data_IF_066425835542
#
_entry.id   IF_066425835542
#
_cell.length_a   1.000
_cell.length_b   1.000
_cell.length_c   1.000
_cell.angle_alpha   90.00
_cell.angle_beta   90.00
_cell.angle_gamma   90.00
#
_symmetry.space_group_name_H-M   'P 1'
#
loop_
_entity.id
_entity.type
_entity.pdbx_description
1 polymer ?
#
# COMPACT_ATOMS: atom_id res chain seq x y z
N UNK A 1 -35.80 -3.54 28.35
CA UNK A 1 -34.88 -4.12 28.50
C UNK A 1 -34.10 -4.38 27.36
N UNK A 2 -32.66 -3.88 27.86
CA UNK A 2 -31.39 -4.03 26.80
C UNK A 2 -31.39 -4.93 25.82
N UNK A 3 -31.89 -4.95 24.61
CA UNK A 3 -31.27 -5.64 23.47
C UNK A 3 -29.52 -5.84 23.15
N UNK A 4 -28.92 -6.47 23.67
CA UNK A 4 -27.41 -6.79 23.72
C UNK A 4 -26.60 -6.44 22.52
N UNK A 5 -25.82 -5.62 22.72
CA UNK A 5 -24.88 -5.27 21.40
C UNK A 5 -24.27 -6.56 21.08
N UNK A 6 -24.65 -7.45 19.75
CA UNK A 6 -23.67 -8.07 19.41
C UNK A 6 -22.44 -7.53 18.35
N UNK A 7 -21.67 -6.90 19.55
CA UNK A 7 -20.40 -6.40 18.99
C UNK A 7 -19.80 -7.23 17.23
N UNK A 8 -19.63 -6.61 16.23
CA UNK A 8 -19.56 -7.19 15.06
C UNK A 8 -18.12 -7.22 14.55
N UNK A 9 -17.24 -7.69 15.71
CA UNK A 9 -15.86 -7.92 15.78
C UNK A 9 -15.57 -8.53 14.02
N UNK A 10 -16.23 -7.19 12.97
CA UNK A 10 -15.74 -7.69 11.69
C UNK A 10 -14.24 -7.21 11.93
N UNK A 11 -13.63 -8.63 11.65
CA UNK A 11 -12.06 -8.87 11.52
C UNK A 11 -11.45 -7.70 10.25
N UNK A 12 -10.63 -7.37 10.84
CA UNK A 12 -9.48 -6.39 10.09
C UNK A 12 -9.21 -7.33 8.74
N UNK A 13 -9.61 -7.50 7.19
CA UNK A 13 -9.25 -8.43 6.33
C UNK A 13 -10.24 -9.51 6.36
N UNK A 14 -11.63 -8.51 5.60
CA UNK A 14 -12.28 -10.18 4.67
C UNK A 14 -11.78 -9.97 3.70
N UNK A 15 -10.86 -11.25 3.50
CA UNK A 15 -10.28 -12.23 2.35
C UNK A 15 -11.39 -12.23 1.09
N UNK A 16 -12.58 -12.21 0.99
CA UNK A 16 -13.24 -12.33 -0.15
C UNK A 16 -13.80 -10.76 -1.03
N UNK A 17 -13.56 -10.93 -2.40
CA UNK A 17 -14.94 -10.12 -2.97
C UNK A 17 -15.74 -9.60 -2.19
N UNK A 18 -16.07 -8.86 -1.59
CA UNK A 18 -17.23 -7.93 -0.46
C UNK A 18 -18.40 -7.79 -1.64
N UNK A 19 -19.98 -8.63 -2.01
CA UNK A 19 -20.77 -8.37 -3.01
C UNK A 19 -21.46 -7.03 -2.20
N UNK A 20 -20.81 -6.22 -1.43
CA UNK A 20 -21.59 -5.06 -1.11
C UNK A 20 -21.21 -3.73 -1.83
N UNK A 21 -22.28 -3.24 -2.03
CA UNK A 21 -22.93 -2.17 -2.50
C UNK A 21 -21.80 -0.50 -1.55
N UNK A 22 -21.13 -0.74 -0.82
CA UNK A 22 -20.53 0.08 0.06
C UNK A 22 -19.00 0.03 0.23
N UNK A 23 -18.16 1.42 0.41
CA UNK A 23 -17.32 1.27 0.74
C UNK A 23 -16.27 1.32 2.27
N UNK A 24 -15.79 1.26 2.81
CA UNK A 24 -15.59 1.89 4.34
C UNK A 24 -14.67 2.48 4.09
N UNK A 25 -14.73 3.95 4.51
CA UNK A 25 -13.42 4.83 4.48
C UNK A 25 -13.52 5.39 5.84
N UNK A 26 -11.57 5.27 5.90
CA UNK A 26 -11.43 5.85 7.55
C UNK A 26 -11.69 7.56 7.46
N UNK A 27 -12.00 8.17 8.63
CA UNK A 27 -11.85 9.48 9.15
C UNK A 27 -10.39 9.72 9.27
N UNK A 28 -9.65 11.02 9.19
CA UNK A 28 -8.39 11.33 9.36
C UNK A 28 -8.38 11.50 10.52
N UNK A 29 -9.56 12.24 11.78
CA UNK A 29 -9.28 12.67 13.01
C UNK A 29 -9.98 11.64 14.32
N UNK A 30 -10.41 9.88 13.33
CA UNK A 30 -11.04 9.18 14.52
C UNK A 30 -11.01 7.71 13.92
N UNK A 31 -10.97 6.99 15.09
CA UNK A 31 -10.81 5.86 14.45
C UNK A 31 -12.52 5.48 13.65
N UNK A 32 -13.62 6.18 13.53
CA UNK A 32 -14.71 6.04 13.05
C UNK A 32 -14.52 6.11 10.85
N UNK A 33 -15.48 4.66 11.03
CA UNK A 33 -15.33 4.26 9.62
C UNK A 33 -16.58 5.12 8.92
N UNK A 34 -16.43 5.84 7.59
CA UNK A 34 -17.76 6.28 7.20
C UNK A 34 -18.19 5.37 6.13
N UNK A 35 -19.01 4.71 5.91
CA UNK A 35 -19.89 3.90 4.95
C UNK A 35 -20.05 5.25 3.69
N UNK A 36 -19.58 4.55 2.98
CA UNK A 36 -19.63 5.11 1.57
C UNK A 36 -20.33 4.27 0.17
N UNK A 37 -21.49 5.40 -1.19
CA UNK A 37 -21.55 4.49 -1.79
C UNK A 37 -20.66 3.97 -2.74
N UNK A 38 -20.22 2.67 -3.10
CA UNK A 38 -18.95 2.05 -3.92
C UNK A 38 -19.23 2.45 -5.27
N UNK A 39 -20.49 2.63 -5.80
CA UNK A 39 -20.89 2.76 -7.46
C UNK A 39 -20.34 4.62 -7.37
N UNK A 40 -20.71 5.08 -6.73
CA UNK A 40 -20.66 6.91 -6.60
C UNK A 40 -18.92 7.05 -6.45
N UNK A 41 -18.53 6.11 -5.47
CA UNK A 41 -16.97 6.13 -5.24
C UNK A 41 -15.97 6.01 -6.41
N UNK A 42 -16.27 4.83 -6.70
CA UNK A 42 -15.57 4.50 -7.92
C UNK A 42 -15.77 4.90 -9.26
N UNK A 43 -17.11 5.48 -9.48
CA UNK A 43 -17.12 5.99 -10.47
C UNK A 43 -16.53 7.77 -10.74
N UNK A 44 -16.74 8.61 -9.89
CA UNK A 44 -16.29 9.46 -9.27
C UNK A 44 -14.44 9.64 -9.54
N UNK A 45 -14.11 8.62 -9.21
CA UNK A 45 -12.17 8.10 -9.61
C UNK A 45 -11.88 7.64 -10.28
N UNK A 46 -12.75 7.24 -11.15
CA UNK A 46 -12.37 6.36 -12.24
C UNK A 46 -11.79 5.29 -11.93
N UNK A 47 -12.00 4.28 -10.59
CA UNK A 47 -11.16 3.61 -10.33
C UNK A 47 -11.63 1.94 -10.75
N UNK A 48 -11.02 0.94 -11.13
CA UNK A 48 -11.79 -0.04 -10.81
C UNK A 48 -11.97 -0.92 -9.51
N UNK A 49 -12.54 -2.15 -9.20
CA UNK A 49 -12.59 -2.07 -7.45
C UNK A 49 -11.69 -2.90 -7.02
N UNK A 50 -10.55 -3.29 -7.75
CA UNK A 50 -9.76 -4.38 -7.78
C UNK A 50 -8.66 -2.97 -7.17
N UNK A 51 -8.02 -1.99 -7.73
CA UNK A 51 -7.25 -1.05 -7.22
C UNK A 51 -7.44 -1.19 -5.56
N UNK A 52 -8.94 -0.32 -5.37
CA UNK A 52 -9.48 -0.58 -3.77
C UNK A 52 -9.33 -1.33 -2.77
N UNK A 53 -9.30 -2.82 -3.70
CA UNK A 53 -9.50 -3.97 -2.65
C UNK A 53 -7.68 -4.16 -2.93
N UNK A 54 -6.72 -3.90 -3.36
CA UNK A 54 -5.36 -4.64 -3.83
C UNK A 54 -4.55 -3.18 -2.75
N UNK A 55 -5.12 -1.71 -2.56
CA UNK A 55 -4.68 -0.71 -1.88
C UNK A 55 -4.82 -0.99 -0.29
N UNK A 56 -5.79 -1.39 -0.21
CA UNK A 56 -6.57 -1.36 1.50
C UNK A 56 -5.77 -2.63 1.89
N UNK A 57 -5.07 -3.71 0.91
CA UNK A 57 -4.57 -5.31 1.25
C UNK A 57 -2.98 -5.12 1.60
N UNK A 58 -2.50 -3.80 0.49
CA UNK A 58 -1.71 -3.35 0.96
C UNK A 58 -0.75 -2.53 1.81
N UNK A 59 -1.96 -1.96 2.52
CA UNK A 59 -1.36 -1.21 3.94
C UNK A 59 -0.72 -2.01 5.05
N UNK A 60 0.02 -1.16 5.50
CA UNK A 60 0.94 -1.74 6.89
C UNK A 60 -0.33 -1.48 8.15
N UNK A 61 0.00 -1.78 9.33
CA UNK A 61 -0.51 -1.41 10.35
C UNK A 61 0.04 -0.36 10.87
N UNK A 62 1.08 0.54 10.38
CA UNK A 62 1.10 2.38 10.45
C UNK A 62 0.17 2.63 9.53
N UNK A 63 -0.57 2.66 8.39
CA UNK A 63 -1.06 3.31 7.50
C UNK A 63 -0.18 3.52 6.03
N UNK A 64 1.07 3.09 6.42
CA UNK A 64 1.87 3.44 4.79
C UNK A 64 1.77 2.23 3.81
N UNK A 65 2.25 2.11 2.61
CA UNK A 65 1.93 0.95 1.92
C UNK A 65 2.90 0.27 2.02
N UNK A 66 3.45 -1.31 2.02
CA UNK A 66 4.18 -2.18 1.85
C UNK A 66 4.45 -1.49 0.34
N UNK A 67 6.39 -2.10 0.68
CA UNK A 67 7.07 -2.08 -0.21
C UNK A 67 6.56 -2.72 -1.67
N UNK A 68 6.23 -2.71 -2.91
CA UNK A 68 6.32 -2.91 -3.62
C UNK A 68 7.39 -4.15 -4.53
N UNK A 69 6.97 -5.35 -4.49
CA UNK A 69 7.71 -6.57 -4.71
C UNK A 69 7.82 -6.96 -5.80
N UNK A 70 7.48 -5.65 -7.36
CA UNK A 70 7.59 -5.43 -8.52
C UNK A 70 8.89 -5.96 -8.99
N UNK A 71 8.98 -6.90 -9.96
CA UNK A 71 11.24 -7.06 -10.36
C UNK A 71 11.70 -7.87 -8.90
N UNK A 72 10.82 -8.39 -7.95
CA UNK A 72 11.65 -9.62 -7.04
C UNK A 72 11.17 -10.81 -7.46
N UNK A 73 11.73 -11.07 -8.44
CA UNK A 73 11.48 -12.76 -8.60
C UNK A 73 12.60 -13.46 -7.98
N UNK A 74 12.56 -14.82 -7.69
CA UNK A 74 13.57 -14.94 -6.67
C UNK A 74 14.58 -16.11 -7.96
N UNK A 75 14.49 -16.27 -8.97
CA UNK A 75 15.26 -16.72 -9.87
C UNK A 75 16.27 -15.58 -10.75
N UNK A 76 16.62 -14.39 -9.86
CA UNK A 76 17.52 -13.41 -10.32
C UNK A 76 18.67 -14.36 -10.38
N UNK A 77 19.57 -13.96 -11.38
CA UNK A 77 20.91 -14.52 -11.11
C UNK A 77 21.92 -13.70 -9.95
N UNK A 78 22.43 -14.23 -8.67
CA UNK A 78 23.27 -13.09 -8.29
C UNK A 78 25.04 -13.18 -8.81
N UNK A 79 24.82 -11.91 -9.45
CA UNK A 79 26.17 -11.52 -9.58
C UNK A 79 27.09 -11.87 -8.52
N UNK A 80 28.40 -11.89 -8.61
CA UNK A 80 29.27 -11.92 -7.86
C UNK A 80 30.10 -10.56 -6.92
N UNK A 81 30.35 -10.69 -5.94
CA UNK A 81 29.98 -9.59 -4.96
C UNK A 81 31.41 -9.16 -4.98
N UNK A 82 32.17 -8.91 -5.27
CA UNK A 82 33.53 -8.70 -5.84
C UNK A 82 33.18 -7.82 -7.33
N UNK A 83 32.59 -8.40 -8.36
CA UNK A 83 31.53 -7.11 -9.42
C UNK A 83 30.80 -6.19 -8.98
N UNK A 84 30.22 -6.36 -7.82
CA UNK A 84 29.33 -5.17 -7.12
C UNK A 84 30.20 -4.22 -6.27
N UNK A 85 30.83 -4.70 -5.79
CA UNK A 85 31.85 -3.89 -5.21
C UNK A 85 32.64 -2.85 -6.00
N UNK A 86 33.39 -3.83 -7.07
CA UNK A 86 33.96 -2.68 -8.49
C UNK A 86 33.26 -1.69 -8.60
N UNK A 87 32.08 -2.20 -9.53
CA UNK A 87 30.95 -0.96 -9.97
C UNK A 87 30.90 0.06 -9.11
N UNK A 88 30.75 -0.25 -7.38
CA UNK A 88 30.62 0.79 -6.68
C UNK A 88 31.59 1.67 -6.55
N UNK A 89 32.55 1.35 -6.43
CA UNK A 89 33.86 2.09 -6.29
C UNK A 89 34.11 3.19 -7.49
N UNK A 90 33.84 2.17 -8.61
CA UNK A 90 33.99 2.77 -9.98
C UNK A 90 32.91 4.33 -10.19
N UNK A 91 31.48 4.22 -9.40
CA UNK A 91 30.77 5.02 -9.16
C UNK A 91 31.28 6.06 -8.30
N UNK A 92 31.37 5.54 -7.13
CA UNK A 92 32.30 6.78 -6.24
C UNK A 92 33.54 7.28 -6.68
N UNK A 93 34.02 6.81 -7.77
CA UNK A 93 35.65 7.74 -8.16
C UNK A 93 35.08 8.85 -8.68
N UNK A 94 33.52 9.12 -9.60
CA UNK A 94 33.53 10.15 -9.95
C UNK A 94 33.34 11.09 -9.02
N UNK A 95 33.62 12.67 -9.01
CA UNK A 95 33.86 13.83 -8.12
C UNK A 95 32.14 14.17 -8.10
N UNK A 96 31.26 13.90 -6.65
CA UNK A 96 30.00 14.17 -6.42
C UNK A 96 30.12 15.89 -6.65
N UNK A 97 29.01 16.19 -7.69
CA UNK A 97 28.81 18.17 -7.57
C UNK A 97 27.50 18.39 -6.76
N UNK A 98 27.96 19.26 -5.59
CA UNK A 98 26.63 19.43 -4.80
C UNK A 98 25.59 19.92 -6.16
N UNK A 99 24.33 19.59 -5.84
CA UNK A 99 23.66 19.81 -6.61
C UNK A 99 22.95 21.04 -6.03
N UNK A 100 23.05 22.16 -6.66
CA UNK A 100 22.50 23.59 -6.57
C UNK A 100 21.03 23.50 -5.55
N UNK A 101 20.11 22.72 -5.98
CA UNK A 101 18.24 22.71 -5.52
C UNK A 101 18.35 21.81 -3.99
N UNK A 102 19.73 21.20 -3.30
CA UNK A 102 19.53 20.32 -2.46
C UNK A 102 20.21 21.45 -1.39
N UNK A 103 19.47 22.49 -0.57
CA UNK A 103 19.93 23.55 0.15
C UNK A 103 18.48 23.76 1.42
#
# INVERSE_FOLDING_TARGET
MLRSARYLEKKVGSLKRDTTFHNLLNKSDKNDRESVCRIFFLKTLALKPDFVYNTVRSVTNTGTLELSHQGTHGNQRKIDQTIVQGIRNHINSFQVVDSHYCR
#
